data_IF_176262014217
#
_entry.id   IF_176262014217
#
_cell.length_a   1.000
_cell.length_b   1.000
_cell.length_c   1.000
_cell.angle_alpha   90.00
_cell.angle_beta   90.00
_cell.angle_gamma   90.00
#
_symmetry.space_group_name_H-M   'P 1'
#
loop_
_entity.id
_entity.type
_entity.pdbx_description
1 polymer ?
#
# COMPACT_ATOMS: atom_id res chain seq x y z
N UNK A 1 -0.93 13.82 0.05
CA UNK A 1 -2.53 13.04 0.53
C UNK A 1 -2.07 12.41 1.37
N UNK A 2 -2.51 12.32 3.13
CA UNK A 2 -2.06 11.50 3.67
C UNK A 2 -3.58 10.41 4.10
N UNK A 3 -3.78 8.96 3.71
CA UNK A 3 -4.54 8.08 4.20
C UNK A 3 -4.33 7.32 5.49
N UNK A 4 -5.09 7.45 6.23
CA UNK A 4 -4.53 7.08 7.64
C UNK A 4 -5.44 5.38 7.56
N UNK A 5 -6.50 5.45 6.91
CA UNK A 5 -6.65 3.61 6.97
C UNK A 5 -7.84 3.58 5.57
N UNK A 6 -7.64 2.43 4.66
CA UNK A 6 -8.64 1.97 3.59
C UNK A 6 -7.55 1.39 2.54
N UNK A 7 -8.46 0.89 1.55
CA UNK A 7 -7.72 0.16 0.69
C UNK A 7 -7.64 0.41 -0.88
N UNK A 8 -6.57 -0.02 -1.63
CA UNK A 8 -6.40 0.59 -2.80
C UNK A 8 -6.58 -0.69 -3.79
N UNK A 9 -8.04 -0.50 -4.45
CA UNK A 9 -8.11 -1.55 -5.75
C UNK A 9 -7.29 -1.44 -7.18
N UNK A 10 -6.93 -2.40 -7.61
CA UNK A 10 -6.13 -2.38 -9.03
C UNK A 10 -6.09 -3.40 -9.88
N UNK A 11 -5.97 -3.33 -11.49
CA UNK A 11 -6.30 -4.22 -11.85
C UNK A 11 -4.16 -4.50 -12.41
N UNK A 12 -4.01 -5.95 -12.28
CA UNK A 12 -2.36 -6.14 -12.45
C UNK A 12 -3.13 -7.64 -13.12
N UNK A 13 -2.01 -7.54 -14.25
CA UNK A 13 -2.25 -8.65 -15.33
C UNK A 13 -3.70 -9.42 -15.50
N UNK A 14 -4.84 -8.82 -15.88
CA UNK A 14 -6.19 -8.82 -15.95
C UNK A 14 -6.73 -9.05 -14.59
N UNK A 15 -6.36 -9.13 -13.38
CA UNK A 15 -7.39 -9.63 -12.37
C UNK A 15 -7.21 -8.23 -11.44
N UNK A 16 -8.42 -8.31 -10.46
CA UNK A 16 -8.13 -6.98 -9.43
C UNK A 16 -7.55 -7.72 -7.95
N UNK A 17 -6.76 -7.09 -7.88
CA UNK A 17 -5.72 -6.93 -6.80
C UNK A 17 -5.97 -6.45 -5.48
N UNK A 18 -6.56 -6.62 -4.36
CA UNK A 18 -6.29 -5.90 -3.07
C UNK A 18 -5.53 -5.75 -2.41
N UNK A 19 -5.34 -4.22 -2.03
CA UNK A 19 -4.58 -3.60 -1.04
C UNK A 19 -4.73 -2.85 0.14
N UNK A 20 -4.34 -3.10 1.31
CA UNK A 20 -4.35 -2.68 2.10
C UNK A 20 -3.29 -1.22 3.04
N UNK A 21 -3.66 -0.35 3.25
CA UNK A 21 -3.02 0.62 3.83
C UNK A 21 -2.52 0.17 5.20
N UNK A 22 -1.09 0.01 5.29
CA UNK A 22 -0.89 0.05 6.21
C UNK A 22 -0.84 1.42 7.73
N UNK A 23 -1.54 0.96 8.56
CA UNK A 23 -1.38 2.32 10.03
C UNK A 23 -0.08 2.69 9.71
N UNK A 24 0.98 2.17 10.30
CA UNK A 24 2.14 2.84 10.17
C UNK A 24 3.06 1.98 9.04
N UNK A 25 3.57 3.14 8.35
CA UNK A 25 4.56 2.65 7.33
C UNK A 25 4.16 3.71 5.55
N UNK A 26 4.65 2.54 4.16
CA UNK A 26 5.05 3.39 3.39
C UNK A 26 4.08 1.98 2.25
N UNK A 27 3.31 3.22 1.18
CA UNK A 27 3.23 1.56 0.26
C UNK A 27 3.73 3.10 -1.09
N UNK A 28 5.01 1.95 -2.21
CA UNK A 28 5.16 2.55 -3.28
C UNK A 28 4.55 1.62 -4.13
N UNK A 29 3.26 2.25 -5.19
CA UNK A 29 3.40 2.08 -6.28
C UNK A 29 4.16 2.47 -7.42
N UNK A 30 4.16 1.61 -8.33
CA UNK A 30 4.71 1.74 -9.45
C UNK A 30 3.88 2.06 -10.68
N UNK A 31 3.51 2.66 -11.41
CA UNK A 31 2.76 3.43 -12.59
C UNK A 31 2.95 3.44 -13.40
N UNK A 32 2.55 2.23 -14.67
CA UNK A 32 3.06 2.97 -15.98
C UNK A 32 1.58 2.34 -16.57
N UNK A 33 1.34 3.97 -17.78
CA UNK A 33 0.93 3.87 -18.77
C UNK A 33 -0.69 3.87 -18.02
N UNK A 34 -0.88 4.05 -16.99
CA UNK A 34 -2.31 4.43 -16.17
C UNK A 34 -2.36 3.21 -15.04
N UNK A 35 -1.51 2.07 -15.40
CA UNK A 35 -1.80 1.11 -15.00
C UNK A 35 -0.37 0.53 -13.36
N UNK A 36 -1.18 -0.25 -12.28
CA UNK A 36 -0.46 -0.28 -11.50
C UNK A 36 0.17 -1.68 -11.67
N UNK A 37 1.77 -1.73 -12.35
CA UNK A 37 2.27 -2.29 -12.62
C UNK A 37 3.17 -3.60 -11.02
N UNK A 38 3.41 -2.83 -9.92
CA UNK A 38 3.84 -3.03 -8.89
C UNK A 38 3.25 -2.36 -7.64
N UNK A 39 3.75 -2.92 -6.25
CA UNK A 39 3.25 -2.46 -5.13
C UNK A 39 4.15 -3.60 -4.42
N UNK A 40 4.83 -2.12 -3.58
CA UNK A 40 5.86 -2.59 -2.44
C UNK A 40 4.99 -1.94 -0.80
N UNK A 41 4.69 -3.00 -0.04
CA UNK A 41 4.47 -2.25 0.77
C UNK A 41 5.46 -2.70 2.62
N UNK A 42 5.93 -1.40 3.19
CA UNK A 42 6.73 -0.70 4.05
C UNK A 42 5.96 -0.84 5.05
N UNK A 43 6.18 -1.97 6.14
CA UNK A 43 5.31 -2.21 7.22
C UNK A 43 6.28 -2.02 8.57
N UNK A 44 6.04 -0.53 9.09
CA UNK A 44 6.94 -0.13 10.14
C UNK A 44 6.38 -0.66 11.39
N UNK A 45 6.72 -1.86 11.60
CA UNK A 45 6.73 -1.74 13.31
C UNK A 45 6.59 -0.92 14.21
N UNK A 46 5.63 -0.27 14.83
CA UNK A 46 6.43 0.74 16.19
C UNK A 46 6.03 -0.07 16.99
N UNK A 47 7.21 -0.47 17.48
CA UNK A 47 7.55 -0.79 18.92
C UNK A 47 7.19 0.00 19.94
N UNK A 48 6.03 0.01 20.71
CA UNK A 48 5.69 0.97 21.79
C UNK A 48 6.75 0.63 22.60
N UNK A 49 7.74 1.68 22.81
CA UNK A 49 8.62 1.41 24.29
C UNK A 49 7.80 1.61 25.25
N UNK A 50 7.26 0.56 26.27
CA UNK A 50 6.71 0.90 27.61
C UNK A 50 7.51 1.35 28.70
N UNK A 51 7.44 2.81 29.00
CA UNK A 51 8.30 2.94 30.29
C UNK A 51 7.56 2.57 31.84
#
# INVERSE_FOLDING_TARGET
MEMQDGFIYFRNYGRIKLLEIPKFGSITLKIQDGEIVSSVVSKTKQYKKEY
#
